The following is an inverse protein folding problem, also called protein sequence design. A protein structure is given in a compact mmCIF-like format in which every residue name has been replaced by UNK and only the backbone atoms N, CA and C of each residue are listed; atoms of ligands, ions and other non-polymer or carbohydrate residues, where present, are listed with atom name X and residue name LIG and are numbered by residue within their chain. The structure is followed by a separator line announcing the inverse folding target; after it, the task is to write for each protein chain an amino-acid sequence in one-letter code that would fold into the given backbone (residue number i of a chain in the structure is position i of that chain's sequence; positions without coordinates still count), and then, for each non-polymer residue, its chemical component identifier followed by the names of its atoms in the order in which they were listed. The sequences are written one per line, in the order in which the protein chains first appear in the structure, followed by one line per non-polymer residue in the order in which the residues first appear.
data_IF_334287633810
#
_entry.id   IF_334287633810
#
_cell.length_a   1.000
_cell.length_b   1.000
_cell.length_c   1.000
_cell.angle_alpha   90.00
_cell.angle_beta   90.00
_cell.angle_gamma   90.00
#
_symmetry.space_group_name_H-M   'P 1'
#
loop_
_entity.id
_entity.type
_entity.pdbx_description
1 polymer ?
#
# COMPACT_ATOMS: atom_id res chain seq x y z
N UNK A 1 15.98 22.44 37.72
CA UNK A 1 16.94 22.88 38.53
C UNK A 1 18.38 22.80 38.05
N UNK A 2 18.20 21.44 37.13
CA UNK A 2 19.63 21.89 36.13
C UNK A 2 20.22 22.68 35.48
N UNK A 3 19.51 23.20 34.76
CA UNK A 3 19.70 24.81 34.14
C UNK A 3 20.34 25.49 35.06
N UNK A 4 20.14 25.71 35.98
CA UNK A 4 20.50 26.97 36.45
C UNK A 4 21.49 26.88 37.59
N UNK A 5 22.04 25.18 37.61
CA UNK A 5 23.14 25.18 38.47
C UNK A 5 23.99 24.83 37.02
N UNK A 6 24.25 24.95 36.05
CA UNK A 6 24.91 25.09 35.16
C UNK A 6 25.29 26.81 34.22
N UNK A 7 24.29 27.11 34.55
CA UNK A 7 24.50 28.80 34.31
C UNK A 7 25.28 29.27 35.59
N UNK A 8 25.27 29.04 36.78
CA UNK A 8 25.76 29.22 37.86
C UNK A 8 27.26 28.92 37.73
N UNK A 9 27.42 27.65 37.31
CA UNK A 9 28.65 27.07 36.95
C UNK A 9 29.83 28.08 35.89
N UNK A 10 29.12 28.76 35.09
CA UNK A 10 29.49 29.41 33.96
C UNK A 10 29.54 30.62 34.02
N UNK A 11 28.71 31.25 34.85
CA UNK A 11 28.90 32.65 35.59
C UNK A 11 30.02 32.85 36.70
N UNK A 12 30.36 31.71 37.29
CA UNK A 12 31.80 31.79 37.95
C UNK A 12 32.87 31.51 37.39
N UNK A 13 33.25 30.44 36.24
CA UNK A 13 34.35 30.56 35.48
C UNK A 13 34.49 32.34 34.93
N UNK A 14 33.71 32.60 34.29
CA UNK A 14 33.56 34.20 33.63
C UNK A 14 33.77 34.88 34.88
N UNK A 15 33.79 35.24 35.97
CA UNK A 15 33.59 35.76 36.87
C UNK A 15 35.39 35.75 37.75
N UNK A 16 35.56 34.44 37.95
CA UNK A 16 37.13 33.70 38.33
C UNK A 16 38.17 34.36 37.37
N UNK A 17 37.61 33.97 35.88
CA UNK A 17 39.23 35.02 34.88
C UNK A 17 38.50 36.27 35.04
N UNK A 18 37.86 37.50 35.44
CA UNK A 18 38.26 38.65 35.26
C UNK A 18 38.85 39.41 36.75
N UNK A 19 38.93 38.25 37.64
CA UNK A 19 39.60 38.69 39.15
C UNK A 19 41.23 38.01 39.35
N UNK A 20 41.47 37.73 38.17
CA UNK A 20 42.79 36.71 38.34
C UNK A 20 43.10 35.85 39.25
N UNK A 21 41.95 34.78 39.58
CA UNK A 21 42.15 33.82 40.44
C UNK A 21 41.96 32.65 39.60
N UNK A 22 43.07 31.90 39.98
CA UNK A 22 43.36 30.87 38.62
C UNK A 22 42.12 29.84 38.43
N UNK A 23 41.80 29.64 37.64
CA UNK A 23 40.82 28.69 37.01
C UNK A 23 40.03 27.38 38.14
N UNK A 24 38.95 27.38 39.37
CA UNK A 24 39.09 26.50 39.80
C UNK A 24 38.88 25.15 39.05
N UNK A 25 39.26 24.49 38.82
CA UNK A 25 39.22 23.32 38.26
C UNK A 25 38.26 22.09 38.88
N UNK A 26 36.88 22.67 38.63
CA UNK A 26 35.84 21.46 39.39
C UNK A 26 36.33 20.19 38.83
N UNK A 27 37.09 19.69 39.31
CA UNK A 27 36.34 17.96 38.93
C UNK A 27 35.06 17.53 38.88
N UNK A 28 34.72 17.20 38.54
CA UNK A 28 33.56 16.21 38.87
C UNK A 28 33.33 14.55 39.17
N UNK A 29 33.14 14.55 40.03
CA UNK A 29 33.20 13.08 40.19
C UNK A 29 32.81 12.30 39.36
N UNK A 30 33.69 11.02 38.92
CA UNK A 30 33.24 10.49 37.98
C UNK A 30 32.59 9.64 38.10
N UNK A 31 31.74 9.23 39.25
CA UNK A 31 30.17 8.77 39.56
C UNK A 31 29.46 9.90 39.22
N UNK A 32 29.19 10.87 39.37
CA UNK A 32 28.58 11.86 39.53
C UNK A 32 28.49 12.06 38.43
N UNK A 33 29.11 12.24 37.35
CA UNK A 33 29.18 12.56 35.78
C UNK A 33 28.55 11.11 34.83
N UNK A 34 29.02 10.16 35.08
CA UNK A 34 27.87 8.65 34.63
C UNK A 34 26.74 8.96 35.15
N UNK A 35 26.16 9.20 36.56
CA UNK A 35 24.85 9.08 37.21
C UNK A 35 24.18 9.90 36.15
N UNK A 36 24.73 11.52 36.09
CA UNK A 36 24.03 12.46 35.18
C UNK A 36 24.01 12.32 33.63
N UNK A 37 24.69 11.70 32.87
CA UNK A 37 24.83 10.98 31.85
C UNK A 37 24.18 9.62 31.39
N UNK A 38 23.63 8.99 32.07
CA UNK A 38 23.06 7.98 32.18
C UNK A 38 21.37 8.31 32.37
N UNK A 39 20.91 9.38 33.14
CA UNK A 39 20.00 10.10 33.53
C UNK A 39 19.26 10.69 32.22
N UNK A 40 20.39 11.60 31.52
CA UNK A 40 20.14 12.59 30.40
C UNK A 40 19.95 11.53 29.00
N UNK A 41 20.70 10.33 28.96
CA UNK A 41 20.74 9.25 27.82
C UNK A 41 19.38 8.87 28.15
N UNK A 42 18.74 8.41 29.30
CA UNK A 42 17.44 7.68 29.50
C UNK A 42 16.04 8.55 29.31
N UNK A 43 16.46 9.79 29.42
CA UNK A 43 15.51 11.29 28.76
C UNK A 43 15.50 11.58 27.48
N UNK A 44 16.27 11.48 26.68
CA UNK A 44 17.00 11.16 25.15
C UNK A 44 15.58 10.17 25.02
N UNK A 45 15.85 8.93 25.13
CA UNK A 45 15.28 7.62 24.86
C UNK A 45 14.34 7.52 24.60
N UNK A 46 13.74 8.22 26.19
CA UNK A 46 12.03 8.40 26.61
C UNK A 46 11.18 9.90 24.99
N UNK A 47 12.22 10.71 24.83
CA UNK A 47 11.94 11.98 24.07
C UNK A 47 12.01 11.31 22.41
N UNK A 48 12.86 10.52 22.36
CA UNK A 48 12.64 9.82 20.91
C UNK A 48 11.56 8.64 20.54
N UNK A 49 11.76 7.90 21.95
CA UNK A 49 10.38 6.82 21.36
C UNK A 49 9.12 7.69 21.27
N UNK A 50 8.66 8.32 22.34
CA UNK A 50 7.83 9.13 21.86
C UNK A 50 7.55 9.83 21.02
N UNK A 51 8.71 10.99 20.39
CA UNK A 51 8.11 11.09 18.40
C UNK A 51 8.53 9.52 18.07
N UNK A 52 8.86 8.94 17.81
CA UNK A 52 8.60 8.18 16.43
C UNK A 52 7.41 7.23 17.04
N UNK A 53 6.46 6.77 17.93
CA UNK A 53 5.92 6.26 18.72
C UNK A 53 4.40 7.59 18.08
N UNK A 54 4.09 8.98 17.83
CA UNK A 54 3.56 10.39 17.00
C UNK A 54 3.82 9.72 15.96
N UNK A 55 4.97 9.89 15.36
CA UNK A 55 5.28 9.55 14.00
C UNK A 55 4.91 8.53 13.30
N UNK A 56 4.34 7.55 13.84
CA UNK A 56 4.10 6.30 13.45
C UNK A 56 2.24 6.30 13.69
N UNK A 57 2.02 6.95 13.97
CA UNK A 57 0.62 7.40 14.92
C UNK A 57 -0.30 8.10 13.65
N UNK A 58 0.66 9.13 13.34
CA UNK A 58 0.36 10.33 12.47
C UNK A 58 0.37 9.79 11.06
N UNK A 59 1.55 8.71 10.75
CA UNK A 59 1.50 8.11 9.20
C UNK A 59 -0.17 7.10 9.47
N UNK A 60 -0.07 6.40 10.49
CA UNK A 60 -1.30 5.01 10.28
C UNK A 60 -2.56 6.01 10.16
N UNK A 61 -2.73 7.28 10.58
CA UNK A 61 -4.03 8.34 10.42
C UNK A 61 -3.75 8.45 9.08
N UNK A 62 -2.87 8.86 8.20
CA UNK A 62 -2.39 9.24 7.12
C UNK A 62 -2.69 7.86 6.17
N UNK A 63 -2.52 7.02 6.07
CA UNK A 63 -3.22 5.93 5.61
C UNK A 63 -4.74 5.43 5.67
N UNK A 64 -5.02 5.95 6.76
CA UNK A 64 -6.46 5.11 6.79
C UNK A 64 -7.36 6.54 5.96
N UNK A 65 -6.96 7.96 5.95
CA UNK A 65 -7.37 9.20 5.61
C UNK A 65 -7.27 8.60 3.84
N UNK A 66 -6.24 8.47 3.16
CA UNK A 66 -6.33 7.91 1.90
C UNK A 66 -7.12 6.53 1.66
N UNK A 67 -7.11 5.58 2.25
CA UNK A 67 -7.84 4.40 2.21
C UNK A 67 -9.30 4.97 2.16
N UNK A 68 -10.10 5.91 3.43
CA UNK A 68 -11.35 6.40 3.57
C UNK A 68 -11.81 7.04 2.14
N UNK A 69 -10.83 7.53 1.66
CA UNK A 69 -10.76 8.54 0.60
C UNK A 69 -11.00 7.65 -0.73
N UNK A 70 -10.12 6.57 -1.02
CA UNK A 70 -10.54 5.35 -1.57
C UNK A 70 -11.58 4.69 -1.88
N UNK A 71 -12.08 4.26 -0.67
CA UNK A 71 -13.35 3.84 -0.49
C UNK A 71 -14.52 4.32 -0.75
N UNK A 72 -14.86 5.67 -0.85
CA UNK A 72 -15.88 6.85 -1.23
C UNK A 72 -16.15 6.66 -2.98
N UNK A 73 -14.69 6.17 -3.41
CA UNK A 73 -14.81 6.42 -4.43
C UNK A 73 -14.86 5.07 -5.80
N UNK A 74 -14.75 3.83 -4.67
CA UNK A 74 -15.63 2.36 -5.11
C UNK A 74 -16.10 2.16 -5.47
N UNK A 75 -17.69 2.80 -5.39
CA UNK A 75 -18.91 2.38 -6.17
C UNK A 75 -19.15 3.10 -7.52
N UNK A 76 -18.48 4.62 -7.16
CA UNK A 76 -18.45 5.01 -8.67
C UNK A 76 -17.51 4.30 -9.64
N UNK A 77 -16.12 4.07 -9.21
CA UNK A 77 -15.51 3.51 -10.04
C UNK A 77 -15.82 1.86 -10.59
N UNK A 78 -16.30 1.05 -9.64
CA UNK A 78 -17.41 -0.08 -10.10
C UNK A 78 -18.12 0.22 -11.20
N UNK A 79 -19.06 1.45 -11.21
CA UNK A 79 -20.07 1.59 -12.16
C UNK A 79 -19.32 1.75 -13.19
N UNK A 80 -18.20 2.70 -13.38
CA UNK A 80 -17.52 2.96 -14.94
C UNK A 80 -17.14 2.13 -15.72
N UNK A 81 -16.67 1.37 -14.41
CA UNK A 81 -15.48 -0.71 -15.08
C UNK A 81 -16.95 -1.07 -15.96
N UNK A 82 -17.78 -1.57 -15.41
CA UNK A 82 -18.96 -2.27 -15.59
C UNK A 82 -19.88 -1.82 -16.47
N UNK A 83 -20.16 -0.27 -16.94
CA UNK A 83 -20.95 0.53 -17.91
C UNK A 83 -20.86 -0.08 -19.61
N UNK A 84 -19.32 -0.33 -19.38
CA UNK A 84 -19.70 -0.98 -21.04
C UNK A 84 -20.01 -2.04 -21.35
N UNK A 85 -20.19 -3.12 -20.35
CA UNK A 85 -20.64 -4.40 -20.16
C UNK A 85 -22.53 -4.52 -20.53
N UNK A 86 -23.17 -3.11 -19.64
CA UNK A 86 -24.32 -3.25 -19.55
C UNK A 86 -25.36 -2.75 -20.25
N UNK A 87 -26.81 -3.83 -19.93
CA UNK A 87 -27.79 -3.55 -21.27
C UNK A 87 -27.02 -4.41 -22.32
N UNK A 88 -28.52 -5.16 -23.31
CA UNK A 88 -28.74 -5.81 -23.90
C UNK A 88 -27.62 -5.89 -25.75
N UNK A 89 -27.49 -5.19 -25.75
CA UNK A 89 -26.42 -4.70 -27.36
C UNK A 89 -24.93 -4.76 -27.03
N UNK A 90 -24.75 -4.29 -25.27
CA UNK A 90 -23.59 -4.45 -24.77
C UNK A 90 -23.29 -6.25 -24.37
N UNK A 91 -23.91 -6.44 -23.67
CA UNK A 91 -23.68 -7.89 -23.54
C UNK A 91 -23.43 -8.87 -24.62
N UNK A 92 -24.63 -8.33 -25.51
CA UNK A 92 -24.09 -9.29 -27.33
C UNK A 92 -23.60 -9.11 -27.88
N UNK A 93 -23.26 -7.69 -27.47
CA UNK A 93 -21.54 -6.90 -28.47
C UNK A 93 -20.28 -8.07 -27.53
N UNK A 94 -20.41 -8.32 -26.59
CA UNK A 94 -19.21 -8.83 -25.87
C UNK A 94 -19.20 -10.55 -25.91
N UNK A 95 -20.31 -10.76 -25.86
CA UNK A 95 -20.85 -12.59 -26.32
C UNK A 95 -20.50 -12.46 -28.03
N UNK A 96 -20.18 -11.58 -29.19
CA UNK A 96 -20.05 -11.75 -30.42
C UNK A 96 -18.27 -11.90 -30.93
N UNK A 97 -17.71 -10.92 -29.45
CA UNK A 97 -16.46 -10.95 -29.45
C UNK A 97 -15.97 -12.30 -29.03
N UNK A 98 -16.51 -12.24 -28.11
CA UNK A 98 -16.11 -14.22 -27.46
C UNK A 98 -16.56 -15.35 -27.93
N UNK A 99 -17.27 -15.24 -29.00
CA UNK A 99 -17.46 -16.29 -30.01
C UNK A 99 -16.08 -16.03 -30.97
N UNK A 100 -16.19 -15.19 -31.48
CA UNK A 100 -15.43 -14.60 -32.34
C UNK A 100 -13.54 -14.91 -32.00
N UNK A 101 -13.56 -14.92 -30.41
CA UNK A 101 -12.36 -15.44 -29.91
C UNK A 101 -12.13 -16.86 -30.07
N UNK A 102 -13.11 -17.07 -29.54
CA UNK A 102 -13.34 -18.87 -29.25
C UNK A 102 -13.16 -19.58 -30.97
N UNK A 103 -13.30 -18.99 -32.10
CA UNK A 103 -13.50 -19.70 -33.02
C UNK A 103 -12.17 -19.37 -33.82
N UNK A 104 -11.80 -17.83 -33.90
CA UNK A 104 -10.38 -17.63 -34.33
C UNK A 104 -8.77 -17.55 -33.83
N UNK A 105 -9.37 -18.27 -32.14
CA UNK A 105 -8.22 -18.05 -31.66
C UNK A 105 -7.42 -16.72 -30.66
N UNK A 106 -8.67 -15.48 -31.13
CA UNK A 106 -8.54 -14.39 -30.35
C UNK A 106 -8.55 -13.88 -28.70
N UNK A 107 -8.15 -12.97 -28.66
CA UNK A 107 -8.28 -12.21 -27.45
C UNK A 107 -9.04 -11.13 -27.39
N UNK A 108 -9.57 -10.66 -28.24
CA UNK A 108 -10.23 -9.30 -27.90
C UNK A 108 -11.72 -9.33 -27.06
N UNK A 109 -11.83 -10.12 -26.44
CA UNK A 109 -13.05 -9.90 -25.37
C UNK A 109 -12.19 -9.42 -24.20
N UNK A 110 -11.27 -10.30 -24.08
CA UNK A 110 -10.29 -9.82 -22.73
C UNK A 110 -9.69 -8.50 -22.37
N UNK A 111 -9.06 -8.41 -23.89
CA UNK A 111 -8.63 -6.91 -24.10
C UNK A 111 -9.60 -6.15 -23.78
N UNK A 112 -10.83 -6.15 -24.44
CA UNK A 112 -11.90 -5.53 -24.23
C UNK A 112 -12.47 -4.95 -22.35
N UNK A 113 -12.31 -6.10 -21.86
CA UNK A 113 -12.62 -6.27 -20.66
C UNK A 113 -11.36 -5.66 -19.64
N UNK A 114 -10.49 -5.85 -19.93
CA UNK A 114 -9.01 -5.32 -19.35
C UNK A 114 -8.90 -3.80 -19.36
N UNK A 115 -9.22 -2.78 -20.57
CA UNK A 115 -9.42 -1.64 -20.53
C UNK A 115 -10.58 -1.03 -19.80
N UNK A 116 -11.57 -1.50 -20.22
CA UNK A 116 -12.83 -1.30 -19.45
C UNK A 116 -12.68 -1.59 -17.61
N UNK A 117 -11.52 -1.91 -17.14
CA UNK A 117 -11.18 -1.75 -15.70
C UNK A 117 -10.67 -0.89 -15.23
N UNK A 118 -9.88 -0.56 -16.33
CA UNK A 118 -8.60 0.60 -16.19
C UNK A 118 -9.03 1.86 -14.72
N UNK A 119 -9.96 2.53 -15.27
CA UNK A 119 -10.71 3.49 -13.78
C UNK A 119 -10.66 2.42 -12.98
N UNK A 120 -10.68 1.38 -12.13
CA UNK A 120 -11.00 0.98 -11.19
C UNK A 120 -9.51 0.39 -10.53
N UNK A 121 -8.11 -0.13 -11.53
CA UNK A 121 -7.12 -0.48 -11.60
C UNK A 121 -6.48 0.88 -10.96
N UNK A 122 -6.42 2.06 -11.99
CA UNK A 122 -5.97 3.20 -11.12
C UNK A 122 -6.16 3.90 -10.17
N UNK A 123 -7.35 3.26 -9.71
CA UNK A 123 -8.15 3.60 -8.13
C UNK A 123 -7.02 2.69 -7.42
N UNK A 124 -7.05 1.28 -7.37
CA UNK A 124 -5.86 0.75 -6.19
C UNK A 124 -4.70 0.90 -6.40
N UNK A 125 -4.29 1.65 -7.77
CA UNK A 125 -2.28 1.97 -8.04
C UNK A 125 -2.25 3.76 -7.38
N UNK A 126 -2.95 3.94 -7.39
CA UNK A 126 -3.13 5.36 -6.73
C UNK A 126 -3.39 5.37 -5.09
N UNK A 127 -4.03 4.58 -4.39
CA UNK A 127 -4.18 4.56 -3.03
C UNK A 127 -2.67 3.86 -2.53
N UNK A 128 -1.97 2.65 -3.59
CA UNK A 128 -1.20 1.85 -3.04
C UNK A 128 0.03 2.89 -3.23
N UNK A 129 0.16 3.94 -4.52
CA UNK A 129 1.53 4.93 -4.55
C UNK A 129 1.27 5.93 -2.94
N UNK A 130 0.59 6.69 -2.74
CA UNK A 130 0.19 7.31 -1.48
C UNK A 130 0.72 6.80 -0.06
N UNK A 131 0.24 5.35 -0.12
CA UNK A 131 0.43 4.96 0.94
C UNK A 131 1.52 4.73 0.90
N UNK A 132 2.42 3.80 -0.15
CA UNK A 132 4.25 3.55 0.09
C UNK A 132 4.66 4.95 0.03
N UNK A 133 4.33 5.88 -0.51
CA UNK A 133 4.97 7.29 0.14
C UNK A 133 5.30 7.48 1.76
N UNK A 134 3.96 7.24 2.10
CA UNK A 134 3.80 7.18 3.85
C UNK A 134 4.68 6.62 4.41
N UNK A 135 4.42 5.42 3.88
CA UNK A 135 5.65 4.45 4.40
C UNK A 135 7.03 4.73 4.34
N UNK A 136 7.35 4.79 3.26
CA UNK A 136 8.71 5.56 2.89
C UNK A 136 9.38 6.77 3.80
N UNK A 137 8.43 7.67 4.05
CA UNK A 137 8.32 9.25 5.22
C UNK A 137 8.65 8.42 6.07
N UNK A 138 7.86 7.66 6.84
CA UNK A 138 7.88 6.68 8.03
C UNK A 138 9.23 6.59 8.53
N UNK A 139 9.61 5.32 7.46
CA UNK A 139 10.84 4.44 7.67
C UNK A 139 12.17 5.81 7.67
N UNK A 140 11.88 6.50 6.84
CA UNK A 140 13.18 7.79 6.88
C UNK A 140 13.36 8.44 8.51
N UNK A 141 12.14 9.25 8.54
CA UNK A 141 12.19 9.70 9.77
C UNK A 141 12.74 8.75 11.14
N UNK A 142 12.56 7.49 10.82
CA UNK A 142 12.71 6.71 12.09
C UNK A 142 14.53 6.52 11.95
N UNK A 143 14.65 6.43 10.80
CA UNK A 143 16.25 6.25 10.53
C UNK A 143 17.24 7.43 11.23
N UNK A 144 16.47 8.77 10.52
CA UNK A 144 17.39 10.24 10.70
C UNK A 144 17.20 9.78 12.60
N UNK A 145 15.94 9.69 13.06
CA UNK A 145 15.69 9.57 14.71
C UNK A 145 16.86 8.80 15.69
N UNK A 146 16.39 7.67 15.16
CA UNK A 146 18.02 7.12 15.72
C UNK A 146 19.25 7.34 15.76
N UNK A 147 19.42 7.94 14.33
CA UNK A 147 21.25 8.13 13.96
C UNK A 147 21.18 9.75 14.98
N UNK A 148 20.08 10.70 15.14
CA UNK A 148 20.42 11.41 16.19
C UNK A 148 20.45 10.97 17.73
N UNK A 149 19.99 10.06 18.15
CA UNK A 149 19.73 9.44 19.22
C UNK A 149 20.98 8.87 19.43
N UNK A 150 21.45 8.09 18.64
CA UNK A 150 22.92 7.69 18.84
C UNK A 150 24.07 8.83 18.89
N UNK A 151 24.16 9.43 18.04
CA UNK A 151 24.93 10.70 18.08
C UNK A 151 24.81 11.97 19.67
N UNK A 152 23.47 12.13 20.24
CA UNK A 152 23.43 12.77 21.41
C UNK A 152 23.72 12.15 22.33
N UNK A 153 23.38 10.09 22.61
CA UNK A 153 23.91 9.43 23.66
C UNK A 153 25.56 9.93 23.37
N UNK A 154 26.43 9.19 22.20
CA UNK A 154 27.46 9.30 22.28
C UNK A 154 28.23 10.86 23.03
N UNK A 155 27.60 11.74 22.73
CA UNK A 155 27.72 12.90 23.05
C UNK A 155 28.32 13.02 24.89
N UNK A 156 26.52 13.18 25.05
CA UNK A 156 26.67 12.88 26.85
C UNK A 156 27.73 11.56 27.41
N UNK A 157 27.99 10.85 26.68
CA UNK A 157 29.11 9.79 27.23
C UNK A 157 30.45 10.63 27.36
N UNK A 158 30.96 10.94 25.83
CA UNK A 158 31.67 12.01 26.19
C UNK A 158 32.13 12.70 27.33
N UNK A 159 30.91 13.69 27.39
CA UNK A 159 30.94 15.05 28.44
C UNK A 159 31.16 14.20 29.79
N UNK A 160 31.11 12.94 30.23
CA UNK A 160 30.73 12.18 31.19
C UNK A 160 32.11 11.48 31.77
N UNK A 161 33.09 11.65 29.96
CA UNK A 161 34.17 10.67 30.64
C UNK A 161 34.26 9.16 30.02
N UNK A 162 32.97 9.21 30.08
CA UNK A 162 32.55 7.09 29.59
C UNK A 162 33.60 7.00 28.16
N UNK A 163 34.03 5.74 28.03
CA UNK A 163 34.62 5.23 26.88
C UNK A 163 33.25 5.24 25.73
N UNK A 164 33.32 6.00 24.51
CA UNK A 164 32.45 6.03 23.22
C UNK A 164 32.34 4.67 23.08
N UNK A 165 33.70 3.77 23.35
CA UNK A 165 33.51 2.52 21.94
C UNK A 165 32.45 1.50 23.23
N UNK A 166 32.83 1.67 24.08
CA UNK A 166 32.31 0.40 25.01
C UNK A 166 30.23 0.91 25.25
N UNK A 167 30.30 1.98 25.04
CA UNK A 167 28.69 2.30 24.70
C UNK A 167 28.60 1.83 23.13
N UNK A 168 29.24 2.54 22.55
CA UNK A 168 28.86 2.40 21.05
C UNK A 168 29.04 0.59 20.76
N UNK A 169 29.54 0.16 21.50
CA UNK A 169 29.01 -1.44 21.11
C UNK A 169 27.95 -2.33 21.77
N UNK A 170 27.17 -1.58 22.57
CA UNK A 170 26.06 -1.64 22.92
C UNK A 170 24.65 -1.19 22.55
N UNK A 171 25.14 -0.03 21.65
CA UNK A 171 24.38 0.34 20.29
C UNK A 171 24.73 -0.36 19.30
N UNK A 172 22.99 -0.95 18.84
CA UNK A 172 23.00 -1.65 17.74
C UNK A 172 22.94 -1.08 16.44
N UNK A 173 23.91 -1.59 15.65
CA UNK A 173 24.36 -0.82 14.63
C UNK A 173 23.00 -0.43 13.22
N UNK A 174 23.07 0.45 13.52
CA UNK A 174 21.80 1.21 12.57
C UNK A 174 22.17 1.09 11.19
N UNK A 175 23.79 0.68 10.63
CA UNK A 175 23.00 0.24 9.35
C UNK A 175 22.10 -1.36 9.34
N UNK A 176 22.96 -2.22 10.26
CA UNK A 176 22.21 -3.59 10.03
C UNK A 176 21.00 -3.52 10.32
N UNK A 177 20.23 -2.49 11.23
CA UNK A 177 18.82 -2.42 11.33
C UNK A 177 18.59 -1.95 10.39
N UNK A 178 18.68 -0.58 9.51
CA UNK A 178 18.66 -0.60 8.18
C UNK A 178 18.46 -1.35 7.48
N UNK A 179 19.25 -2.08 6.98
CA UNK A 179 19.36 -3.49 5.89
C UNK A 179 18.07 -4.10 6.34
N UNK A 180 17.97 -4.67 7.82
CA UNK A 180 16.85 -5.62 8.71
C UNK A 180 15.79 -5.11 7.52
N UNK A 181 15.05 -3.49 8.05
CA UNK A 181 14.24 -2.73 7.97
C UNK A 181 13.36 -2.88 6.30
N UNK A 182 14.38 -2.98 5.21
CA UNK A 182 14.91 -2.58 4.03
C UNK A 182 14.16 -3.86 3.32
N UNK A 183 14.31 -5.18 4.26
CA UNK A 183 14.18 -6.02 3.98
C UNK A 183 13.29 -6.77 4.07
N UNK A 184 12.61 -6.32 5.73
CA UNK A 184 11.18 -7.13 6.16
C UNK A 184 10.12 -6.19 5.32
N UNK A 185 10.19 -4.74 5.43
CA UNK A 185 9.24 -3.79 4.76
C UNK A 185 9.13 -3.72 3.32
N UNK A 186 10.05 -4.02 2.62
CA UNK A 186 9.85 -4.58 1.34
C UNK A 186 9.51 -5.48 0.87
N UNK A 187 9.31 -6.59 1.92
CA UNK A 187 8.71 -7.73 1.32
C UNK A 187 7.20 -7.88 2.10
N UNK A 188 7.11 -7.11 3.35
CA UNK A 188 5.39 -7.11 3.26
C UNK A 188 5.09 -6.21 3.00
N UNK A 189 5.41 -4.72 2.23
CA UNK A 189 5.51 -4.00 1.12
C UNK A 189 4.93 -4.75 -0.19
N UNK A 190 5.54 -5.74 -0.78
CA UNK A 190 5.38 -6.03 -1.84
C UNK A 190 4.50 -7.44 -1.77
N UNK A 191 4.11 -8.22 -0.63
CA UNK A 191 3.20 -9.26 -0.35
C UNK A 191 1.85 -8.83 -0.45
N UNK A 192 1.68 -7.48 0.34
CA UNK A 192 0.54 -6.82 0.91
C UNK A 192 -0.13 -5.76 -0.36
N UNK A 193 0.88 -4.62 -0.87
CA UNK A 193 0.86 -3.54 -1.59
C UNK A 193 1.17 -3.59 -2.77
N UNK A 194 2.08 -4.81 -3.23
CA UNK A 194 2.32 -5.14 -4.63
C UNK A 194 1.70 -5.09 -6.05
N UNK A 195 2.35 -4.76 -6.85
CA UNK A 195 1.56 -4.65 -8.45
C UNK A 195 0.87 -6.26 -8.36
N UNK A 196 0.85 -7.19 -7.68
CA UNK A 196 0.03 -8.35 -7.96
C UNK A 196 -1.19 -8.22 -7.29
N UNK A 197 -1.06 -7.21 -6.78
CA UNK A 197 -3.15 -7.00 -6.22
C UNK A 197 -3.69 -6.39 -7.37
N UNK A 198 -3.06 -5.80 -8.26
CA UNK A 198 -4.19 -5.31 -9.51
C UNK A 198 -4.21 -6.46 -10.40
N UNK A 199 -3.57 -7.26 -10.39
CA UNK A 199 -2.89 -8.63 -11.18
C UNK A 199 -3.98 -9.54 -11.18
N UNK A 200 -4.40 -9.66 -9.44
CA UNK A 200 -5.50 -10.40 -9.28
C UNK A 200 -6.82 -10.08 -9.05
N UNK A 201 -7.21 -8.61 -8.67
CA UNK A 201 -8.19 -7.74 -9.24
C UNK A 201 -8.70 -8.07 -10.88
N UNK A 202 -7.76 -7.61 -11.72
CA UNK A 202 -7.85 -7.79 -13.00
C UNK A 202 -8.59 -9.38 -13.52
N UNK A 203 -7.88 -10.25 -12.74
CA UNK A 203 -7.82 -11.74 -13.15
C UNK A 203 -9.21 -12.51 -12.57
N UNK A 204 -9.83 -12.06 -11.28
CA UNK A 204 -10.22 -12.32 -10.51
C UNK A 204 -11.76 -11.94 -11.04
N UNK A 205 -11.64 -10.45 -11.90
CA UNK A 205 -12.74 -9.55 -12.51
C UNK A 205 -13.04 -10.19 -14.02
N UNK A 206 -11.86 -10.91 -14.55
CA UNK A 206 -12.07 -10.97 -15.91
C UNK A 206 -12.53 -12.65 -15.97
N UNK A 207 -12.46 -13.08 -14.89
CA UNK A 207 -12.82 -14.47 -14.26
C UNK A 207 -14.56 -14.66 -14.33
N UNK A 208 -14.52 -13.63 -13.41
CA UNK A 208 -16.24 -13.54 -13.35
C UNK A 208 -17.27 -12.83 -14.26
N UNK A 209 -16.66 -11.87 -14.95
CA UNK A 209 -17.04 -11.66 -16.68
C UNK A 209 -17.10 -12.66 -17.58
N UNK A 210 -16.15 -13.64 -17.79
CA UNK A 210 -16.48 -14.81 -18.89
C UNK A 210 -17.20 -15.53 -18.44
N UNK A 211 -17.21 -16.27 -16.73
CA UNK A 211 -18.06 -17.20 -16.56
C UNK A 211 -19.91 -16.62 -16.71
N UNK A 212 -20.02 -15.32 -16.26
CA UNK A 212 -21.10 -15.11 -16.98
C UNK A 212 -21.78 -14.84 -18.36
N UNK A 213 -20.09 -14.46 -19.37
CA UNK A 213 -20.76 -14.27 -20.69
C UNK A 213 -20.46 -15.87 -21.14
N UNK A 214 -19.85 -16.96 -20.66
CA UNK A 214 -19.11 -18.20 -21.28
C UNK A 214 -20.54 -19.13 -22.02
N UNK A 215 -21.90 -19.09 -21.20
CA UNK A 215 -23.19 -19.89 -21.49
C UNK A 215 -23.51 -19.09 -23.38
N UNK A 216 -23.85 -17.87 -23.16
CA UNK A 216 -24.03 -16.78 -24.41
C UNK A 216 -23.04 -17.27 -25.36
N UNK A 217 -21.95 -17.13 -25.80
CA UNK A 217 -20.80 -17.15 -26.16
C UNK A 217 -20.75 -18.56 -26.12
N UNK A 218 -21.03 -19.96 -25.62
CA UNK A 218 -20.75 -21.21 -26.44
C UNK A 218 -22.23 -21.47 -26.91
N UNK A 219 -23.44 -21.06 -26.56
CA UNK A 219 -24.95 -21.12 -27.88
C UNK A 219 -24.49 -20.67 -28.82
N UNK A 220 -24.13 -19.56 -28.85
CA UNK A 220 -23.37 -18.60 -30.17
C UNK A 220 -22.38 -19.34 -30.97
N UNK A 221 -21.35 -19.76 -30.48
CA UNK A 221 -20.00 -20.68 -31.39
C UNK A 221 -21.10 -21.58 -31.69
N UNK A 222 -21.77 -22.48 -31.38
CA UNK A 222 -22.44 -24.24 -31.56
C UNK A 222 -23.34 -23.66 -32.30
N UNK A 223 -24.10 -22.94 -32.45
CA UNK A 223 -25.00 -22.72 -33.51
C UNK A 223 -24.63 -21.71 -34.76
N UNK A 224 -23.36 -21.20 -34.70
CA UNK A 224 -22.67 -20.40 -36.07
C UNK A 224 -21.80 -22.02 -36.71
N UNK A 225 -20.96 -22.36 -35.64
CA UNK A 225 -20.68 -23.82 -35.97
C UNK A 225 -21.23 -25.01 -36.82
N UNK A 226 -22.72 -24.88 -36.49
CA UNK A 226 -23.54 -25.68 -36.72
C UNK A 226 -24.20 -25.18 -37.87
N UNK A 227 -24.84 -23.87 -38.63
CA UNK A 227 -25.03 -23.08 -39.68
C UNK A 227 -23.93 -22.90 -40.71
N UNK A 228 -23.24 -23.27 -40.43
CA UNK A 228 -22.19 -23.04 -42.01
C UNK A 228 -21.69 -21.71 -41.88
N UNK A 229 -20.83 -21.34 -41.23
CA UNK A 229 -20.16 -19.81 -41.57
C UNK A 229 -20.08 -18.95 -42.48
N UNK A 230 -21.06 -19.00 -43.24
CA UNK A 230 -21.70 -18.06 -44.65
C UNK A 230 -22.24 -16.15 -44.18
N UNK A 231 -22.54 -16.22 -43.12
CA UNK A 231 -23.26 -14.80 -43.16
C UNK A 231 -22.90 -13.95 -42.34
N UNK A 232 -21.84 -14.07 -41.28
CA UNK A 232 -21.95 -13.42 -40.63
C UNK A 232 -21.44 -12.01 -39.98
N UNK A 233 -19.89 -12.18 -40.82
CA UNK A 233 -18.83 -11.30 -39.65
C UNK A 233 -18.02 -10.35 -40.87
N UNK A 234 -18.24 -10.20 -41.91
CA UNK A 234 -17.65 -8.99 -42.43
C UNK A 234 -18.95 -7.73 -42.81
N UNK A 235 -19.76 -7.35 -41.93
CA UNK A 235 -20.47 -5.97 -42.30
C UNK A 235 -20.08 -4.72 -41.02
N UNK A 236 -20.60 -3.79 -41.54
CA UNK A 236 -20.01 -2.54 -40.88
C UNK A 236 -21.01 -2.04 -39.33
N UNK A 237 -22.03 -3.11 -39.39
CA UNK A 237 -22.79 -3.34 -38.22
C UNK A 237 -23.14 -4.91 -37.26
N UNK A 238 -22.28 -5.54 -37.16
CA UNK A 238 -21.98 -6.81 -36.66
C UNK A 238 -23.11 -7.42 -35.66
N UNK A 239 -23.79 -6.30 -34.87
CA UNK A 239 -24.25 -7.09 -33.88
C UNK A 239 -25.80 -7.20 -34.06
N UNK A 240 -26.71 -6.05 -34.66
CA UNK A 240 -27.70 -6.46 -35.30
C UNK A 240 -27.63 -7.71 -36.39
N UNK A 241 -26.62 -7.61 -36.88
CA UNK A 241 -27.09 -9.16 -38.01
C UNK A 241 -26.66 -10.77 -37.40
N UNK A 242 -25.71 -10.74 -36.24
CA UNK A 242 -25.71 -11.90 -35.30
C UNK A 242 -26.94 -11.91 -34.72
N UNK A 243 -27.73 -10.66 -33.64
CA UNK A 243 -28.52 -11.28 -33.40
C UNK A 243 -29.83 -11.36 -34.23
N UNK A 244 -30.10 -11.04 -35.77
CA UNK A 244 -31.10 -11.27 -36.22
C UNK A 244 -30.76 -12.73 -37.16
N UNK A 245 -30.04 -13.33 -37.12
CA UNK A 245 -29.07 -14.66 -37.57
C UNK A 245 -29.88 -15.30 -36.88
N UNK A 246 -29.26 -14.98 -35.40
CA UNK A 246 -29.39 -16.21 -34.53
C UNK A 246 -30.29 -16.47 -33.97
N UNK A 247 -31.69 -15.53 -34.17
CA UNK A 247 -33.00 -15.14 -34.04
C UNK A 247 -33.66 -16.14 -35.46
N UNK A 248 -33.31 -15.86 -36.51
CA UNK A 248 -33.97 -16.34 -37.60
C UNK A 248 -33.78 -17.52 -37.69
N UNK A 249 -32.17 -18.49 -37.37
CA UNK A 249 -32.60 -19.77 -37.57
C UNK A 249 -33.01 -21.10 -36.44
N UNK A 250 -33.88 -20.57 -35.63
CA UNK A 250 -35.03 -21.55 -34.77
C UNK A 250 -34.24 -22.03 -33.62
N UNK A 251 -33.10 -21.85 -33.40
CA UNK A 251 -32.33 -21.82 -31.94
C UNK A 251 -32.87 -21.28 -31.11
N UNK A 252 -33.45 -20.01 -31.36
CA UNK A 252 -33.53 -18.84 -31.07
C UNK A 252 -34.34 -18.58 -29.53
N UNK A 253 -35.33 -19.32 -28.78
CA UNK A 253 -36.07 -19.28 -27.58
C UNK A 253 -34.54 -19.43 -26.08
N UNK A 254 -33.88 -20.61 -26.46
CA UNK A 254 -32.81 -20.92 -25.73
C UNK A 254 -31.44 -19.62 -25.27
N UNK A 255 -31.09 -19.14 -26.98
CA UNK A 255 -30.37 -18.21 -26.32
C UNK A 255 -30.58 -16.76 -26.07
N UNK A 256 -31.94 -16.10 -26.56
CA UNK A 256 -32.67 -15.21 -25.61
C UNK A 256 -32.80 -15.45 -24.46
N UNK A 257 -33.41 -16.79 -23.50
CA UNK A 257 -32.61 -16.78 -22.33
C UNK A 257 -31.53 -16.53 -21.42
N UNK A 258 -30.86 -17.15 -21.96
CA UNK A 258 -29.33 -17.18 -21.83
C UNK A 258 -28.68 -15.59 -21.87
N UNK A 259 -28.85 -15.04 -23.04
CA UNK A 259 -28.56 -13.52 -22.63
C UNK A 259 -29.25 -13.04 -21.92
N UNK A 260 -30.34 -13.37 -21.72
CA UNK A 260 -31.15 -12.35 -20.89
C UNK A 260 -31.18 -12.85 -19.14
N UNK A 261 -30.16 -14.15 -18.66
CA UNK A 261 -29.78 -14.42 -17.85
C UNK A 261 -28.10 -13.72 -17.57
N UNK A 262 -27.32 -13.54 -18.87
CA UNK A 262 -26.34 -12.62 -18.66
C UNK A 262 -26.24 -11.41 -18.33
N UNK A 263 -27.50 -10.90 -18.85
CA UNK A 263 -27.61 -9.06 -18.48
C UNK A 263 -28.25 -9.04 -17.34
N UNK A 264 -28.94 -10.35 -16.24
CA UNK A 264 -29.31 -9.80 -14.96
C UNK A 264 -28.30 -10.46 -14.27
N UNK A 265 -27.42 -10.93 -14.52
CA UNK A 265 -25.84 -11.35 -13.88
C UNK A 265 -24.99 -9.88 -14.10
N UNK A 266 -24.96 -9.61 -15.51
CA UNK A 266 -24.06 -8.29 -15.80
C UNK A 266 -24.76 -7.19 -14.93
N UNK A 267 -26.01 -6.64 -14.70
CA UNK A 267 -26.41 -6.17 -13.74
C UNK A 267 -25.93 -6.30 -12.51
N UNK A 268 -25.77 -7.31 -11.93
CA UNK A 268 -24.98 -7.62 -10.55
C UNK A 268 -23.55 -7.22 -10.14
N UNK A 269 -22.62 -7.13 -11.65
CA UNK A 269 -21.34 -7.26 -11.67
C UNK A 269 -20.91 -5.75 -10.95
N UNK A 270 -21.33 -4.69 -10.75
CA UNK A 270 -21.15 -3.28 -9.98
C UNK A 270 -20.65 -3.80 -8.39
N UNK A 271 -21.81 -4.19 -7.89
CA UNK A 271 -21.79 -4.98 -6.36
C UNK A 271 -20.97 -5.80 -6.03
N UNK A 272 -20.56 -6.96 -7.62
CA UNK A 272 -19.12 -7.99 -7.19
C UNK A 272 -18.17 -7.42 -7.67
N UNK A 273 -17.64 -6.31 -8.61
CA UNK A 273 -16.96 -5.83 -8.39
C UNK A 273 -16.27 -4.31 -7.62
N UNK A 274 -16.98 -3.72 -6.71
CA UNK A 274 -17.22 -2.97 -5.36
C UNK A 274 -16.20 -3.92 -4.22
N UNK A 275 -17.31 -4.98 -4.36
CA UNK A 275 -16.32 -6.23 -2.94
C UNK A 275 -15.29 -6.39 -3.60
N UNK A 276 -14.75 -6.69 -4.26
CA UNK A 276 -13.44 -7.02 -4.98
C UNK A 276 -12.81 -5.93 -4.48
N UNK A 277 -12.94 -4.50 -4.96
CA UNK A 277 -12.17 -3.39 -4.50
C UNK A 277 -11.92 -2.89 -3.22
N UNK A 278 -13.22 -3.21 -2.96
CA UNK A 278 -13.07 -2.83 -1.38
C UNK A 278 -11.99 -4.01 -0.16
N UNK A 279 -11.80 -5.04 -0.95
CA UNK A 279 -11.03 -6.45 -0.23
C UNK A 279 -9.93 -6.22 -0.58
N UNK A 280 -10.09 -5.53 -2.03
CA UNK A 280 -8.04 -5.13 -2.34
C UNK A 280 -7.80 -4.09 -1.18
N UNK A 281 -8.71 -2.80 -1.17
CA UNK A 281 -7.82 -1.85 -0.12
C UNK A 281 -7.74 -2.18 1.40
N UNK A 282 -8.49 -2.93 1.44
CA UNK A 282 -8.73 -3.64 3.06
C UNK A 282 -7.37 -4.31 3.32
N UNK A 283 -7.14 -5.13 2.21
CA UNK A 283 -5.67 -5.82 2.29
C UNK A 283 -4.53 -5.22 1.95
N UNK A 284 -4.45 -3.78 1.47
CA UNK A 284 -3.34 -2.81 1.55
C UNK A 284 -3.25 -2.15 2.90
N UNK A 285 -4.89 -2.01 3.74
CA UNK A 285 -4.53 -1.39 4.67
C UNK A 285 -3.74 -2.31 5.72
N UNK A 286 -4.22 -3.56 5.62
CA UNK A 286 -3.20 -4.60 6.80
C UNK A 286 -2.14 -4.81 6.43
N UNK A 287 -1.59 -4.42 5.30
CA UNK A 287 -0.68 -4.82 4.66
C UNK A 287 0.69 -3.56 5.24
N UNK A 288 -0.19 -2.19 5.44
CA UNK A 288 0.45 -1.25 5.28
C UNK A 288 0.57 -0.88 7.19
N UNK A 289 -0.39 -1.42 7.87
CA UNK A 289 -0.33 -1.18 9.42
C UNK A 289 1.03 -2.66 10.02
N UNK A 290 0.70 -3.52 9.61
CA UNK A 290 1.62 -4.65 9.65
C UNK A 290 3.06 -4.31 9.23
N UNK A 291 3.39 -3.33 8.20
CA UNK A 291 4.68 -2.84 7.89
C UNK A 291 5.27 -1.66 8.75
N UNK A 292 4.15 -0.89 9.52
CA UNK A 292 4.53 0.23 10.30
C UNK A 292 4.99 -0.40 11.71
N UNK A 293 4.17 -1.40 11.77
CA UNK A 293 4.15 -2.45 13.08
C UNK A 293 5.54 -2.94 13.44
N UNK A 294 6.37 -3.37 11.99
CA UNK A 294 7.47 -4.01 11.98
C UNK A 294 8.55 -2.88 12.04
N UNK A 295 8.26 -1.43 11.32
CA UNK A 295 9.08 -0.36 11.78
C UNK A 295 9.14 -0.04 13.31
N UNK A 296 8.20 -0.10 14.01
CA UNK A 296 8.26 0.49 15.38
C UNK A 296 9.01 -0.73 16.12
N UNK A 297 8.39 -1.80 16.13
CA UNK A 297 9.41 -2.75 16.64
C UNK A 297 10.39 -3.19 16.25
N UNK A 298 11.01 -2.74 15.00
CA UNK A 298 12.77 -2.86 15.16
C UNK A 298 13.58 -1.36 15.51
N UNK A 299 12.68 0.07 15.67
CA UNK A 299 13.39 1.03 16.76
C UNK A 299 13.21 0.73 17.88
N UNK A 300 11.94 0.35 18.51
CA UNK A 300 12.00 0.25 20.37
C UNK A 300 13.22 -0.18 20.69
N UNK A 301 14.08 -1.24 20.57
CA UNK A 301 15.17 -1.73 21.38
C UNK A 301 15.93 -0.45 21.45
N UNK A 302 16.12 -0.14 20.73
CA UNK A 302 17.64 1.25 20.23
C UNK A 302 16.98 2.22 20.96
N UNK A 303 15.76 2.31 21.66
CA UNK A 303 15.54 3.46 23.06
C UNK A 303 15.63 3.27 24.56
N UNK A 304 15.72 1.24 24.17
CA UNK A 304 15.63 1.06 25.68
C UNK A 304 17.32 1.26 26.23
N UNK A 305 17.15 1.66 27.25
CA UNK A 305 18.51 2.23 27.84
C UNK A 305 19.77 1.07 28.40
N UNK A 306 20.55 0.71 27.64
CA UNK A 306 21.65 0.13 27.80
C UNK A 306 22.52 0.14 28.77
N UNK A 307 22.49 1.10 29.99
CA UNK A 307 23.09 1.64 30.97
C UNK A 307 22.21 0.70 32.39
#
# INVERSE_FOLDING_TARGET
MARLVILAAGAFVTIAAFIGVAPIHITIDPEVAARIARSRISEAAARYAGAEAEDIAATRQAIHEILTAAHKEVSGKADVATRPFRGFYNATSCAAMGTKDKLRGGHELQDYIQHSLEPATVLLSSAREKILVQMMGARQNALVRANHYRKETLQFARDAGISPTELDAGLPAIGAMAETLDHSVNQTIAAGIGASLELVFIRSTITILMSVLEPAIATAAGTAGAAGTACVIDGPSPVGKIIGATIAVGGSAWTAKEIWQAIDEINRLPGKIEGLLNEQLDGQEKAATGALDQIEASFQPLFTPVL
#
